data_IF_904491667529
#
_entry.id   IF_904491667529
#
_cell.length_a   1.000
_cell.length_b   1.000
_cell.length_c   1.000
_cell.angle_alpha   90.00
_cell.angle_beta   90.00
_cell.angle_gamma   90.00
#
_symmetry.space_group_name_H-M   'P 1'
#
loop_
_entity.id
_entity.type
_entity.pdbx_description
1 polymer ?
#
# COMPACT_ATOMS: atom_id res chain seq x y z
N UNK A 1 -6.75 -5.25 1.90
CA UNK A 1 -7.76 -4.79 1.33
C UNK A 1 -7.33 -4.37 -0.61
N UNK A 2 -8.77 -4.74 -1.60
CA UNK A 2 -8.63 -4.57 -2.85
C UNK A 2 -7.85 -2.94 -3.13
N UNK A 3 -7.12 -2.92 -4.44
CA UNK A 3 -6.95 -1.79 -4.87
C UNK A 3 -6.58 -1.79 -6.38
N UNK A 4 -7.11 -0.86 -6.67
CA UNK A 4 -7.39 -0.55 -8.66
C UNK A 4 -6.72 0.55 -9.10
N UNK A 5 -6.16 0.47 -10.43
CA UNK A 5 -5.85 1.45 -11.02
C UNK A 5 -6.67 1.80 -12.17
N UNK A 6 -7.39 2.52 -12.48
CA UNK A 6 -8.01 2.75 -13.79
C UNK A 6 -7.77 3.77 -14.61
N UNK A 7 -7.48 3.74 -16.14
CA UNK A 7 -7.08 4.70 -16.50
C UNK A 7 -8.07 4.55 -18.28
N UNK A 8 -8.41 5.58 -18.62
CA UNK A 8 -8.98 5.98 -19.76
C UNK A 8 -7.90 6.53 -21.18
N UNK A 9 -7.46 5.97 -21.77
CA UNK A 9 -6.67 6.26 -22.91
C UNK A 9 -7.27 6.76 -24.51
N UNK A 10 -8.30 7.81 -24.39
CA UNK A 10 -8.52 8.62 -25.36
C UNK A 10 -7.27 8.71 -26.64
N UNK A 11 -8.27 9.00 -27.87
CA UNK A 11 -7.16 9.75 -29.09
C UNK A 11 -7.58 9.05 -30.05
N UNK A 12 -6.59 9.85 -31.29
CA UNK A 12 -7.41 9.55 -32.52
C UNK A 12 -6.99 8.54 -33.13
N UNK A 13 -5.85 8.17 -32.77
CA UNK A 13 -4.75 6.83 -33.16
C UNK A 13 -4.78 5.99 -31.95
N UNK A 14 -4.84 4.85 -32.00
CA UNK A 14 -4.91 3.77 -30.76
C UNK A 14 -3.40 4.18 -30.29
N UNK A 15 -3.08 4.49 -28.89
CA UNK A 15 -1.83 4.19 -28.34
C UNK A 15 -1.32 3.07 -27.92
N UNK A 16 0.01 2.85 -27.98
CA UNK A 16 0.79 1.68 -26.87
C UNK A 16 0.94 2.49 -25.49
N UNK A 17 -0.17 1.67 -24.84
CA UNK A 17 -0.22 1.38 -23.01
C UNK A 17 0.75 0.75 -22.87
N UNK A 18 1.67 1.23 -21.84
CA UNK A 18 2.41 0.61 -20.93
C UNK A 18 2.18 1.01 -18.99
N UNK A 19 2.37 0.04 -18.45
CA UNK A 19 2.27 0.17 -17.30
C UNK A 19 3.79 -0.02 -16.49
N UNK A 20 4.34 -0.03 -15.45
CA UNK A 20 5.54 -0.28 -14.93
C UNK A 20 5.59 0.08 -13.77
N UNK A 21 5.55 -0.69 -13.05
CA UNK A 21 5.87 -0.56 -11.37
C UNK A 21 7.22 -0.62 -10.71
N UNK A 22 7.78 0.41 -10.14
CA UNK A 22 9.27 0.95 -9.90
C UNK A 22 10.47 0.99 -11.27
N UNK A 23 9.66 0.74 -12.33
CA UNK A 23 10.32 0.66 -13.71
C UNK A 23 10.74 -0.79 -14.45
N UNK A 24 9.46 -1.41 -13.67
CA UNK A 24 9.43 -3.34 -14.40
C UNK A 24 7.92 -2.91 -14.78
N UNK A 25 7.46 -3.73 -16.19
CA UNK A 25 6.90 -3.58 -16.55
C UNK A 25 5.75 -4.98 -16.08
N UNK A 26 4.45 -3.82 -15.78
CA UNK A 26 3.25 -4.87 -15.16
C UNK A 26 2.76 -4.95 -16.26
N UNK A 27 1.40 -5.92 -16.17
CA UNK A 27 0.34 -6.34 -16.74
C UNK A 27 -0.75 -5.63 -16.63
N UNK A 28 -1.78 -5.14 -17.13
CA UNK A 28 -3.22 -4.67 -16.79
C UNK A 28 -3.54 -5.78 -17.10
N UNK A 29 -4.87 -6.21 -15.53
CA UNK A 29 -5.91 -7.22 -15.21
C UNK A 29 -7.37 -6.88 -16.48
N UNK A 30 -7.66 -6.02 -16.82
CA UNK A 30 -8.40 -5.71 -17.80
C UNK A 30 -8.23 -4.98 -18.62
N UNK A 31 -8.70 -5.19 -19.82
CA UNK A 31 -8.45 -3.89 -20.99
C UNK A 31 -9.56 -4.00 -21.81
N UNK A 32 -10.26 -2.90 -21.61
CA UNK A 32 -11.96 -2.64 -22.68
C UNK A 32 -11.94 -1.16 -23.20
N UNK A 33 -11.75 -1.66 -24.26
CA UNK A 33 -11.66 -0.50 -25.08
C UNK A 33 -10.19 0.41 -25.33
N UNK A 34 -10.94 1.54 -24.78
CA UNK A 34 -9.96 2.65 -24.30
C UNK A 34 -9.43 3.03 -22.67
N UNK A 35 -10.11 1.60 -22.19
CA UNK A 35 -10.44 1.76 -20.25
C UNK A 35 -9.22 0.62 -19.98
N UNK A 36 -8.09 0.68 -19.71
CA UNK A 36 -7.07 0.14 -19.09
C UNK A 36 -7.12 -0.22 -17.83
N UNK A 37 -7.10 -1.44 -16.90
CA UNK A 37 -7.53 -1.33 -15.66
C UNK A 37 -6.37 -2.85 -15.38
N UNK A 38 -5.52 -2.36 -13.58
CA UNK A 38 -4.77 -3.03 -12.89
C UNK A 38 -5.47 -2.99 -11.67
N UNK A 39 -5.48 -4.55 -11.52
CA UNK A 39 -6.51 -4.60 -9.72
C UNK A 39 -5.40 -5.85 -9.27
N UNK A 40 -5.34 -5.19 -7.77
CA UNK A 40 -4.43 -5.87 -6.83
C UNK A 40 -5.65 -7.16 -6.33
N UNK A 41 -6.50 -7.67 -5.85
CA UNK A 41 -7.57 -8.39 -5.05
C UNK A 41 -6.97 -8.20 -3.87
N UNK A 42 -5.51 -8.67 -3.33
CA UNK A 42 -5.56 -8.40 -1.73
C UNK A 42 -3.40 -7.79 -1.91
N UNK A 43 -3.79 -6.51 -1.41
CA UNK A 43 -1.96 -5.71 -1.86
C UNK A 43 -1.70 -6.01 -0.30
N UNK A 44 -0.35 -6.41 -0.79
CA UNK A 44 0.50 -6.72 0.35
C UNK A 44 1.71 -5.59 0.29
N UNK A 45 2.43 -5.49 1.01
CA UNK A 45 3.77 -4.56 1.47
C UNK A 45 4.26 -4.84 0.36
N UNK A 46 4.72 -5.80 -0.52
CA UNK A 46 5.20 -5.89 -2.24
C UNK A 46 4.89 -5.48 -3.06
N UNK A 47 3.50 -5.00 -3.31
CA UNK A 47 3.09 -4.16 -3.89
C UNK A 47 2.90 -2.31 -4.04
N UNK A 48 3.73 -2.05 -2.73
CA UNK A 48 4.31 -0.18 -3.00
C UNK A 48 4.79 -0.34 -3.68
N UNK A 49 4.74 0.90 -4.40
CA UNK A 49 5.66 1.44 -5.46
C UNK A 49 4.81 2.67 -5.82
N UNK A 50 6.01 2.87 -7.10
CA UNK A 50 5.68 3.91 -7.93
C UNK A 50 5.22 3.06 -9.32
N UNK A 51 3.83 3.08 -9.42
CA UNK A 51 2.99 2.75 -10.81
C UNK A 51 3.11 4.16 -11.79
N UNK A 52 3.65 4.08 -12.79
CA UNK A 52 3.83 4.75 -14.10
C UNK A 52 3.13 4.06 -15.12
N UNK A 53 2.29 4.68 -15.53
CA UNK A 53 1.68 4.73 -16.82
C UNK A 53 2.01 5.39 -18.39
N UNK A 54 2.93 5.08 -19.20
CA UNK A 54 3.11 5.65 -20.35
C UNK A 54 2.33 5.31 -21.33
N UNK A 55 1.73 6.40 -22.32
CA UNK A 55 0.65 6.35 -23.05
C UNK A 55 1.64 6.87 -24.27
N UNK A 56 2.22 6.11 -25.52
CA UNK A 56 2.34 6.17 -27.06
C UNK A 56 1.71 6.35 -27.85
N UNK A 57 1.86 7.16 -28.81
CA UNK A 57 0.95 7.68 -30.16
C UNK A 57 2.29 7.88 -31.15
N UNK A 58 2.31 7.90 -32.56
CA UNK A 58 2.86 8.46 -33.31
C UNK A 58 3.61 10.02 -33.10
N UNK A 59 2.21 10.86 -32.73
CA UNK A 59 2.81 12.19 -32.93
C UNK A 59 3.03 12.43 -31.28
N UNK A 60 2.65 12.03 -30.36
CA UNK A 60 2.48 12.23 -28.95
C UNK A 60 2.81 11.31 -27.90
N UNK A 61 3.15 11.51 -26.59
CA UNK A 61 4.00 10.32 -25.49
C UNK A 61 3.13 11.35 -24.54
N UNK A 62 2.30 10.39 -23.48
CA UNK A 62 2.08 11.02 -22.38
C UNK A 62 2.01 10.19 -21.28
N UNK A 63 2.92 10.23 -19.66
CA UNK A 63 3.26 9.80 -19.17
C UNK A 63 1.85 10.32 -17.61
N UNK A 64 1.79 9.36 -16.84
CA UNK A 64 0.89 9.33 -15.64
C UNK A 64 1.58 8.43 -14.39
N UNK A 65 1.64 8.87 -13.43
CA UNK A 65 2.64 8.37 -12.31
C UNK A 65 1.60 8.28 -10.97
N UNK A 66 1.41 7.27 -10.61
CA UNK A 66 0.56 7.06 -9.24
C UNK A 66 1.61 6.31 -8.03
N UNK A 67 1.22 6.58 -7.13
CA UNK A 67 2.33 6.09 -6.00
C UNK A 67 1.77 5.85 -4.76
N UNK A 68 1.50 4.22 -4.78
CA UNK A 68 0.93 3.43 -3.60
C UNK A 68 2.11 2.96 -2.35
N UNK A 69 0.84 3.82 -1.77
CA UNK A 69 2.02 3.18 -0.19
C UNK A 69 0.67 2.46 0.84
N UNK A 70 1.51 0.97 0.84
CA UNK A 70 0.97 0.29 1.84
C UNK A 70 1.15 0.32 3.28
N UNK A 71 0.12 0.76 4.01
CA UNK A 71 0.27 0.48 5.47
C UNK A 71 -0.36 -0.40 6.27
N UNK A 72 0.53 -1.17 7.47
CA UNK A 72 -0.17 -2.08 8.02
C UNK A 72 -0.53 -1.18 9.63
N UNK A 73 -1.56 -1.43 10.21
CA UNK A 73 -1.86 -1.21 11.32
C UNK A 73 -1.29 -1.13 12.58
N UNK A 74 -0.99 -0.99 13.57
CA UNK A 74 0.14 -1.51 14.81
C UNK A 74 -1.60 -2.32 15.01
N UNK A 75 -1.26 -3.78 15.33
CA UNK A 75 -1.33 -4.78 15.93
C UNK A 75 -0.86 -4.93 17.15
N UNK A 76 -1.36 -4.81 17.96
CA UNK A 76 -0.83 -5.12 19.95
C UNK A 76 -0.87 -6.62 19.85
N UNK A 77 0.16 -7.52 20.40
CA UNK A 77 0.58 -8.50 19.93
C UNK A 77 -0.42 -9.89 21.22
N UNK A 78 -0.57 -9.17 21.97
CA UNK A 78 -0.95 -9.57 23.22
C UNK A 78 -2.50 -8.56 24.05
N UNK A 79 -2.95 -9.09 23.99
CA UNK A 79 -4.23 -8.01 25.19
C UNK A 79 -3.35 -7.83 26.57
N UNK A 80 -2.90 -8.85 26.98
CA UNK A 80 -2.16 -8.31 28.28
C UNK A 80 -0.53 -7.91 28.31
N UNK A 81 -0.09 -7.29 29.09
CA UNK A 81 1.21 -7.10 28.65
C UNK A 81 1.92 -8.62 29.24
N UNK A 82 3.09 -8.36 28.29
CA UNK A 82 4.06 -9.65 28.47
C UNK A 82 5.06 -9.95 29.45
N UNK A 83 4.81 -9.01 30.51
CA UNK A 83 4.95 -9.24 31.88
C UNK A 83 3.62 -8.71 32.96
N UNK A 84 2.94 -9.04 32.56
CA UNK A 84 1.92 -9.40 33.76
C UNK A 84 2.47 -9.70 35.32
N UNK A 85 2.54 -8.52 35.85
CA UNK A 85 3.52 -9.05 37.52
C UNK A 85 2.51 -8.07 38.90
N UNK A 86 2.68 -8.68 40.04
CA UNK A 86 2.08 -8.06 40.82
C UNK A 86 3.27 -7.45 41.76
N UNK A 87 3.48 -5.92 41.91
CA UNK A 87 4.48 -5.77 43.16
C UNK A 87 3.78 -4.88 44.25
N UNK A 88 5.01 -4.68 45.03
CA UNK A 88 4.54 -4.63 46.69
C UNK A 88 4.57 -2.77 46.72
N UNK A 89 3.45 -2.62 47.28
CA UNK A 89 3.61 -0.80 47.50
C UNK A 89 4.71 -0.49 47.67
N UNK A 90 5.18 0.85 46.82
CA UNK A 90 6.92 1.29 47.16
C UNK A 90 7.34 0.76 46.20
N UNK A 91 7.57 -0.18 45.26
CA UNK A 91 8.60 -0.25 44.75
C UNK A 91 8.20 0.26 42.91
N UNK A 92 9.14 0.25 42.54
CA UNK A 92 9.01 0.57 41.09
C UNK A 92 9.04 -0.99 40.20
N UNK A 93 7.97 -0.53 39.20
CA UNK A 93 7.32 -2.08 38.47
C UNK A 93 7.48 -1.39 36.64
N UNK A 94 8.06 -2.20 35.92
CA UNK A 94 7.59 -2.17 34.68
C UNK A 94 6.37 -2.54 34.04
N UNK A 95 5.46 -2.53 33.37
CA UNK A 95 4.35 -3.08 31.92
C UNK A 95 5.24 -3.00 30.92
N UNK A 96 4.90 -3.86 29.95
CA UNK A 96 5.44 -4.14 28.81
C UNK A 96 4.53 -4.47 27.75
N UNK A 97 4.12 -4.04 26.64
CA UNK A 97 3.27 -4.67 25.11
C UNK A 97 4.25 -4.72 24.37
N UNK A 98 3.95 -6.03 23.49
CA UNK A 98 4.83 -5.98 22.75
C UNK A 98 3.24 -5.62 21.47
N UNK A 99 3.82 -4.97 20.37
CA UNK A 99 2.99 -4.12 19.29
C UNK A 99 3.76 -4.86 17.77
N UNK A 100 3.15 -5.27 16.98
CA UNK A 100 3.30 -5.67 15.49
C UNK A 100 3.03 -4.64 14.15
N UNK A 101 3.53 -3.91 13.85
CA UNK A 101 3.15 -3.31 12.98
C UNK A 101 4.16 -2.55 11.95
N UNK A 102 4.03 -2.06 10.67
CA UNK A 102 4.64 -1.52 9.96
C UNK A 102 5.21 0.33 10.34
N UNK A 103 4.33 0.85 11.16
CA UNK A 103 3.97 2.29 11.31
C UNK A 103 4.33 1.84 13.01
N UNK A 104 5.61 3.23 13.47
CA UNK A 104 5.44 3.06 14.99
C UNK A 104 4.34 3.28 15.31
N UNK A 105 3.76 2.61 16.45
CA UNK A 105 2.52 2.75 17.59
C UNK A 105 2.83 4.42 18.15
N UNK A 106 1.16 4.72 17.97
CA UNK A 106 1.70 5.22 19.55
C UNK A 106 0.79 5.34 20.53
N UNK A 107 1.48 5.23 21.99
CA UNK A 107 0.36 4.27 22.97
C UNK A 107 0.53 5.33 23.76
N UNK A 108 -0.65 5.58 24.23
CA UNK A 108 -1.56 6.27 25.30
C UNK A 108 -2.03 5.38 26.31
N UNK A 109 -1.44 5.91 27.53
CA UNK A 109 -2.11 5.16 28.76
C UNK A 109 -3.28 5.83 29.27
N UNK A 110 -4.85 5.13 29.33
CA UNK A 110 -5.85 5.85 30.00
C UNK A 110 -5.49 5.07 31.66
N UNK A 111 -5.70 5.47 32.68
CA UNK A 111 -5.65 5.47 34.12
C UNK A 111 -7.59 5.31 34.13
#
# INVERSE_FOLDING_TARGET
>A
EPFEISFDVGGKEAPKVQLTKDGKEVKFTSVEGTRHVYSIAEVKPEHQGVYKLTAKNKTSSEETTVTLNVTVKPKVEAAKPANDQTCVIGQDTQISWKFSGIEKPQVTWLF
#
